data_IF_680563051107
#
_entry.id   IF_680563051107
#
_cell.length_a   1.000
_cell.length_b   1.000
_cell.length_c   1.000
_cell.angle_alpha   90.00
_cell.angle_beta   90.00
_cell.angle_gamma   90.00
#
_symmetry.space_group_name_H-M   'P 1'
#
loop_
_entity.id
_entity.type
_entity.pdbx_description
1 polymer ?
#
# COMPACT_ATOMS: atom_id res chain seq x y z
N UNK A 1 -21.25 -6.31 -6.36
CA UNK A 1 -19.77 -6.05 -5.70
C UNK A 1 -19.57 -4.97 -5.32
N UNK A 2 -18.94 -4.98 -3.70
CA UNK A 2 -18.97 -4.03 -3.58
C UNK A 2 -18.29 -2.75 -3.69
N UNK A 3 -18.86 -0.99 -3.89
CA UNK A 3 -18.16 0.05 -4.41
C UNK A 3 -16.91 0.44 -3.01
N UNK A 4 -15.71 -0.25 -3.47
CA UNK A 4 -14.58 0.19 -2.37
C UNK A 4 -14.14 1.56 -3.15
N UNK A 5 -13.90 2.14 -1.78
CA UNK A 5 -13.39 3.55 -2.37
C UNK A 5 -11.41 3.56 -2.92
N UNK A 6 -11.14 2.18 -1.75
CA UNK A 6 -9.80 2.06 -1.31
C UNK A 6 -9.85 0.65 -1.98
N UNK A 7 -9.11 0.40 -2.75
CA UNK A 7 -8.38 -1.09 -3.78
C UNK A 7 -6.99 -1.64 -3.15
N UNK A 8 -6.99 -2.72 -2.87
CA UNK A 8 -5.89 -2.84 -2.59
C UNK A 8 -4.66 -3.17 -3.72
N UNK A 9 -3.35 -3.05 -3.96
CA UNK A 9 -2.50 -3.41 -5.06
C UNK A 9 -1.42 -3.55 -4.66
N UNK A 10 -0.92 -4.73 -5.81
CA UNK A 10 0.55 -5.26 -5.55
C UNK A 10 1.63 -4.22 -6.39
N UNK A 11 2.24 -3.16 -5.71
CA UNK A 11 3.31 -2.93 -6.83
C UNK A 11 4.50 -3.92 -7.05
N UNK A 12 5.43 -4.18 -7.76
CA UNK A 12 6.51 -4.63 -8.47
C UNK A 12 7.40 -3.61 -8.80
N UNK A 13 8.47 -3.35 -8.41
CA UNK A 13 9.29 -2.56 -8.85
C UNK A 13 10.94 -2.93 -8.41
N UNK A 14 11.87 -2.12 -9.46
CA UNK A 14 13.03 -2.72 -8.84
C UNK A 14 14.10 -1.22 -9.11
N UNK A 15 15.50 -0.94 -9.03
CA UNK A 15 16.56 0.06 -9.90
C UNK A 15 16.54 -0.30 -11.14
N UNK A 16 16.98 0.68 -12.10
CA UNK A 16 17.54 0.54 -13.24
C UNK A 16 18.35 -0.55 -13.03
N UNK A 17 19.01 -1.37 -14.15
CA UNK A 17 20.30 -2.13 -13.54
C UNK A 17 21.34 -1.15 -14.38
N UNK A 18 22.63 -1.01 -13.51
CA UNK A 18 23.62 -0.39 -14.05
C UNK A 18 24.91 -1.17 -13.66
N UNK A 19 26.17 -1.02 -14.75
CA UNK A 19 27.23 -1.72 -15.03
C UNK A 19 27.91 -1.94 -13.43
N UNK A 20 27.46 -0.72 -12.34
CA UNK A 20 27.86 -1.60 -11.10
C UNK A 20 27.54 -2.91 -10.28
N UNK A 21 25.55 -2.84 -10.86
CA UNK A 21 24.74 -3.29 -9.92
C UNK A 21 24.31 -4.27 -11.48
N UNK A 22 24.43 -5.26 -12.02
CA UNK A 22 24.02 -5.61 -13.11
C UNK A 22 22.06 -6.44 -12.86
N UNK A 23 22.08 -7.03 -11.39
CA UNK A 23 20.69 -7.62 -11.18
C UNK A 23 20.56 -6.74 -9.98
N UNK A 24 19.27 -5.77 -10.25
CA UNK A 24 18.58 -4.98 -8.91
C UNK A 24 17.68 -5.54 -8.11
N UNK A 25 17.91 -5.60 -7.08
CA UNK A 25 16.60 -6.09 -6.15
C UNK A 25 15.58 -5.79 -6.45
N UNK A 26 14.36 -6.67 -6.58
CA UNK A 26 13.08 -6.72 -6.77
C UNK A 26 12.45 -6.33 -5.59
N UNK A 27 11.83 -5.36 -5.62
CA UNK A 27 10.85 -5.37 -4.10
C UNK A 27 9.05 -5.43 -4.88
N UNK A 28 8.72 -5.83 -3.71
CA UNK A 28 7.30 -5.64 -3.92
C UNK A 28 6.76 -4.94 -2.74
N UNK A 29 5.45 -4.14 -2.90
CA UNK A 29 4.62 -3.91 -1.72
C UNK A 29 3.44 -3.98 -2.10
N UNK A 30 2.14 -4.29 -1.27
CA UNK A 30 1.23 -3.80 -1.34
C UNK A 30 0.52 -2.89 -0.31
N UNK A 31 -0.25 -2.09 -1.49
CA UNK A 31 -0.86 -0.83 -0.61
C UNK A 31 -2.02 -0.43 -1.59
N UNK A 32 -2.89 0.69 -0.34
CA UNK A 32 -4.38 0.80 -0.49
C UNK A 32 -4.31 1.65 -1.57
N UNK A 33 -4.86 1.93 -2.52
CA UNK A 33 -5.07 3.34 -3.37
C UNK A 33 -6.38 3.26 -4.23
N UNK A 34 -6.97 4.50 -4.62
CA UNK A 34 -8.28 4.58 -5.57
C UNK A 34 -7.43 3.83 -6.63
N UNK A 35 -6.66 4.27 -7.26
CA UNK A 35 -6.98 3.53 -9.07
C UNK A 35 -5.01 3.27 -9.19
N UNK A 36 -4.82 2.94 -9.72
CA UNK A 36 -3.64 2.48 -11.08
C UNK A 36 -2.32 3.54 -10.48
N UNK A 37 -2.85 4.17 -11.03
CA UNK A 37 -1.94 5.79 -11.10
C UNK A 37 -1.59 6.13 -9.78
N UNK A 38 -2.56 6.50 -8.68
CA UNK A 38 -2.31 6.81 -7.33
C UNK A 38 -1.24 5.51 -7.42
N UNK A 39 -1.75 4.26 -6.96
CA UNK A 39 -1.06 3.57 -6.84
C UNK A 39 0.63 2.90 -7.11
N UNK A 40 0.68 3.65 -7.74
CA UNK A 40 2.11 3.98 -8.89
C UNK A 40 2.85 4.99 -8.08
N UNK A 41 2.35 6.16 -8.18
CA UNK A 41 2.59 7.19 -7.26
C UNK A 41 3.09 7.17 -5.64
N UNK A 42 1.88 6.46 -4.96
CA UNK A 42 2.60 6.11 -3.39
C UNK A 42 3.27 4.94 -3.43
N UNK A 43 3.40 4.33 -4.44
CA UNK A 43 5.14 3.12 -4.84
C UNK A 43 6.25 3.72 -4.94
N UNK A 44 6.13 4.94 -5.56
CA UNK A 44 7.60 6.13 -5.89
C UNK A 44 8.02 6.44 -4.54
N UNK A 45 7.01 7.23 -3.74
CA UNK A 45 7.10 7.65 -2.62
C UNK A 45 7.53 6.69 -1.70
N UNK A 46 7.24 5.80 -1.30
CA UNK A 46 7.59 4.72 -0.24
C UNK A 46 8.95 4.31 -0.73
N UNK A 47 9.15 4.15 -2.01
CA UNK A 47 9.89 3.63 -2.31
C UNK A 47 11.61 4.37 -2.26
N UNK A 48 11.50 5.63 -2.79
CA UNK A 48 12.46 6.70 -2.57
C UNK A 48 12.78 7.25 -1.16
N UNK A 49 11.25 6.95 0.22
CA UNK A 49 11.70 6.99 1.63
C UNK A 49 12.90 5.57 2.05
N UNK A 50 12.44 4.12 1.71
CA UNK A 50 12.99 3.57 2.12
C UNK A 50 14.35 2.79 1.47
N UNK A 51 13.89 2.90 0.04
CA UNK A 51 15.50 2.30 -0.90
C UNK A 51 15.92 3.36 -1.36
N UNK A 52 15.96 5.26 -1.22
CA UNK A 52 16.81 5.89 -1.52
C UNK A 52 16.54 5.98 -3.08
N UNK A 53 15.66 5.11 -3.68
CA UNK A 53 15.54 5.67 -5.98
C UNK A 53 14.19 6.21 -5.64
N UNK A 54 14.92 7.03 -6.83
CA UNK A 54 14.13 8.01 -7.82
C UNK A 54 13.35 7.43 -8.23
N UNK A 55 12.27 7.75 -9.06
CA UNK A 55 11.36 7.50 -9.91
C UNK A 55 12.14 7.21 -11.34
N UNK A 56 13.10 7.75 -11.82
CA UNK A 56 14.31 8.30 -12.82
C UNK A 56 15.33 7.31 -12.87
N UNK A 57 15.16 6.49 -11.65
CA UNK A 57 16.29 5.29 -12.11
C UNK A 57 16.09 4.01 -11.42
N UNK A 58 14.55 3.78 -11.85
CA UNK A 58 14.18 2.94 -11.66
C UNK A 58 12.58 2.46 -12.09
N UNK A 59 12.23 1.35 -12.40
CA UNK A 59 10.99 0.67 -13.31
C UNK A 59 10.09 -0.16 -12.36
N UNK A 60 9.08 0.07 -12.57
CA UNK A 60 7.83 -0.18 -12.47
C UNK A 60 7.28 -1.43 -13.03
N UNK A 61 8.02 -3.09 -12.75
CA UNK A 61 7.65 -4.42 -13.20
C UNK A 61 6.02 -4.53 -13.97
N UNK A 62 5.33 -4.61 -12.63
CA UNK A 62 3.98 -4.80 -12.64
C UNK A 62 3.31 -3.98 -11.44
N UNK A 63 1.95 -4.17 -12.02
CA UNK A 63 1.16 -3.47 -10.82
C UNK A 63 -0.55 -4.28 -11.18
N UNK A 64 -0.75 -5.32 -10.07
CA UNK A 64 -1.71 -6.11 -9.78
C UNK A 64 -2.76 -5.57 -8.77
N UNK A 65 -4.33 -5.66 -9.03
CA UNK A 65 -4.91 -5.75 -8.09
C UNK A 65 -5.26 -6.69 -7.71
N UNK A 66 -5.78 -6.65 -6.20
CA UNK A 66 -5.84 -7.72 -5.60
C UNK A 66 -6.86 -7.77 -4.96
N UNK A 67 -7.42 -9.18 -4.79
CA UNK A 67 -8.89 -9.24 -4.38
C UNK A 67 -9.32 -9.85 -3.22
N UNK A 68 -9.86 -10.37 -2.64
CA UNK A 68 -9.82 -10.95 -1.33
C UNK A 68 -10.78 -12.44 -1.82
N UNK A 69 -10.04 -13.59 -1.53
CA UNK A 69 -10.18 -14.45 -2.08
C UNK A 69 -11.48 -15.02 -1.28
N UNK A 70 -11.79 -15.04 0.07
CA UNK A 70 -13.05 -15.00 0.82
C UNK A 70 -14.12 -13.99 1.48
N UNK A 71 -14.24 -13.81 0.74
CA UNK A 71 -14.90 -11.92 0.58
C UNK A 71 -16.48 -12.07 1.58
N UNK A 72 -16.47 -13.80 1.94
CA UNK A 72 -18.14 -14.24 2.64
C UNK A 72 -17.51 -14.16 3.90
N UNK A 73 -16.38 -14.55 4.51
CA UNK A 73 -15.67 -15.14 5.70
C UNK A 73 -15.82 -13.66 6.27
N UNK A 74 -16.24 -13.40 8.07
CA UNK A 74 -15.58 -12.68 8.77
C UNK A 74 -14.00 -12.92 9.71
N UNK A 75 -13.08 -11.86 9.30
CA UNK A 75 -12.24 -12.48 10.01
C UNK A 75 -11.45 -10.97 10.69
N UNK A 76 -10.96 -11.28 11.95
CA UNK A 76 -10.30 -9.89 12.69
C UNK A 76 -8.79 -9.53 11.65
N UNK A 77 -8.83 -8.37 11.66
CA UNK A 77 -7.99 -7.61 10.81
C UNK A 77 -6.88 -6.68 11.85
N UNK A 78 -5.57 -6.65 12.50
CA UNK A 78 -4.77 -6.59 12.90
C UNK A 78 -3.85 -5.08 11.85
N UNK A 79 -4.19 -4.29 12.27
CA UNK A 79 -4.03 -2.39 11.48
C UNK A 79 -2.76 -2.06 12.19
N UNK A 80 -1.59 -2.08 12.14
CA UNK A 80 -0.81 -0.74 12.47
C UNK A 80 -0.69 0.28 11.82
N UNK A 81 -1.03 1.55 11.97
CA UNK A 81 -1.07 2.54 11.86
C UNK A 81 -0.18 3.76 12.59
N UNK A 82 0.48 4.65 11.12
CA UNK A 82 0.84 6.33 11.57
C UNK A 82 0.18 7.20 10.97
N UNK A 83 -0.72 7.87 12.00
CA UNK A 83 -1.09 8.75 11.50
C UNK A 83 -0.24 10.03 11.99
N UNK A 84 -0.66 11.41 11.41
CA UNK A 84 -0.25 12.70 11.92
C UNK A 84 -1.35 13.62 12.57
N UNK A 85 -0.81 14.04 13.87
CA UNK A 85 -1.82 14.60 14.54
C UNK A 85 -1.59 15.96 14.70
N UNK A 86 -1.88 17.09 15.42
CA UNK A 86 -1.24 18.91 15.26
C UNK A 86 0.53 18.88 16.17
N UNK A 87 1.08 17.84 16.70
CA UNK A 87 2.07 17.76 17.11
C UNK A 87 3.12 16.87 16.96
N UNK A 88 2.71 15.83 15.63
CA UNK A 88 3.86 15.09 15.04
C UNK A 88 3.00 13.78 14.61
N UNK A 89 3.55 12.80 14.15
CA UNK A 89 3.47 11.42 14.03
C UNK A 89 3.12 10.39 15.46
N UNK A 90 2.06 9.81 15.37
CA UNK A 90 2.63 8.78 16.38
C UNK A 90 1.71 7.18 15.44
N UNK A 91 2.43 6.24 16.42
CA UNK A 91 1.70 4.93 15.97
C UNK A 91 0.90 4.41 16.55
N UNK A 92 -0.41 3.75 15.93
CA UNK A 92 -1.43 2.98 16.85
C UNK A 92 -1.41 1.54 16.29
N UNK A 93 -1.63 0.99 17.61
CA UNK A 93 -2.25 -0.22 16.26
C UNK A 93 -3.53 -0.78 16.42
N UNK A 94 -4.93 -1.12 16.06
CA UNK A 94 -6.20 -1.26 16.41
C UNK A 94 -6.82 -2.35 15.37
N UNK A 95 -6.94 -3.28 15.79
CA UNK A 95 -7.73 -4.55 15.21
C UNK A 95 -9.53 -3.97 14.74
N UNK A 96 -9.73 -4.50 13.89
CA UNK A 96 -11.11 -4.41 12.80
C UNK A 96 -11.79 -5.63 12.78
N UNK A 97 -13.14 -6.00 13.04
CA UNK A 97 -13.83 -7.26 12.27
C UNK A 97 -14.30 -6.74 11.61
N UNK A 98 -14.18 -7.69 9.87
CA UNK A 98 -14.53 -7.03 8.34
C UNK A 98 -14.84 -7.90 7.76
N UNK A 99 -15.53 -8.00 6.57
CA UNK A 99 -15.20 -9.42 5.70
C UNK A 99 -13.97 -9.62 4.65
N UNK A 100 -13.31 -8.07 4.54
CA UNK A 100 -12.49 -7.61 3.09
C UNK A 100 -11.45 -6.62 3.95
N UNK A 101 -10.24 -6.71 3.79
CA UNK A 101 -9.10 -5.87 4.06
C UNK A 101 -9.75 -4.55 3.64
N UNK A 102 -10.04 -4.21 2.43
CA UNK A 102 -10.89 -2.84 1.43
C UNK A 102 -11.39 -2.32 2.24
N UNK A 103 -12.61 -2.70 2.75
CA UNK A 103 -13.63 -2.38 4.14
C UNK A 103 -12.95 -1.80 5.28
N UNK A 104 -12.22 -3.04 5.68
CA UNK A 104 -11.03 -2.51 7.05
C UNK A 104 -10.33 -1.07 6.67
N UNK A 105 -9.86 -0.66 5.27
CA UNK A 105 -9.13 0.30 5.57
C UNK A 105 -10.29 1.76 5.37
N UNK A 106 -11.13 1.02 5.07
CA UNK A 106 -12.41 2.71 4.66
C UNK A 106 -12.78 2.96 5.97
N UNK A 107 -13.11 1.58 7.01
CA UNK A 107 -13.42 2.01 8.19
C UNK A 107 -12.30 2.64 8.89
N UNK A 108 -11.00 2.17 9.25
CA UNK A 108 -9.90 3.02 9.67
C UNK A 108 -10.02 4.43 8.62
N UNK A 109 -9.79 4.65 7.96
CA UNK A 109 -10.02 5.73 7.05
C UNK A 109 -11.38 7.21 8.04
N UNK A 110 -12.55 6.39 8.48
CA UNK A 110 -13.72 7.08 8.71
C UNK A 110 -13.37 7.50 9.97
N UNK A 111 -12.59 6.71 11.21
CA UNK A 111 -13.00 7.01 12.58
C UNK A 111 -11.38 7.91 12.65
N UNK A 112 -10.06 7.59 11.24
CA UNK A 112 -9.32 8.42 11.37
C UNK A 112 -9.67 10.34 11.64
N UNK A 113 -10.73 10.49 10.20
CA UNK A 113 -11.33 11.64 10.17
C UNK A 113 -12.22 12.05 11.26
N UNK A 114 -12.51 11.57 12.02
CA UNK A 114 -13.27 12.10 13.60
C UNK A 114 -12.67 12.38 14.32
#
# INVERSE_FOLDING_TARGET
>A
MAIYKFHQYQVVGRGLPSESVEQPKIYRMKLWATDEVRAKSKFWYFFRKLKKVKKSNGQVLAINEIFEKNPTTIKNFGIWLRFQSRTGYHNMYKEFRDTTLNGVVEHMYTEMAS
#
